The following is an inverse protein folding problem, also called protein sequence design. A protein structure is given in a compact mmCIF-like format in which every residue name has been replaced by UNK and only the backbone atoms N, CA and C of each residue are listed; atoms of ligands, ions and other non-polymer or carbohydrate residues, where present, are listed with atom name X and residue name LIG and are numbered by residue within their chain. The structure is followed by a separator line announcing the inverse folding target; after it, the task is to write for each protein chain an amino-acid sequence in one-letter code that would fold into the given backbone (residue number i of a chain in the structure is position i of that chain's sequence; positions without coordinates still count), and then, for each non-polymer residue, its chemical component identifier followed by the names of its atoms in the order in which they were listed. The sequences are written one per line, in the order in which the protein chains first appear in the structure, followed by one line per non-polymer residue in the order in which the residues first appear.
data_IF_844319727673
#
_entry.id   IF_844319727673
#
_cell.length_a   1.000
_cell.length_b   1.000
_cell.length_c   1.000
_cell.angle_alpha   90.00
_cell.angle_beta   90.00
_cell.angle_gamma   90.00
#
_symmetry.space_group_name_H-M   'P 1'
#
loop_
_entity.id
_entity.type
_entity.pdbx_description
1 polymer ?
#
# COMPACT_ATOMS: atom_id res chain seq x y z
N UNK A 1 -6.42 21.31 -9.64
CA UNK A 1 -6.40 20.21 -11.04
C UNK A 1 -5.53 20.89 -11.94
N UNK A 2 -5.34 22.21 -12.06
CA UNK A 2 -4.35 22.80 -13.17
C UNK A 2 -3.18 23.82 -12.55
N UNK A 3 -3.10 24.16 -11.75
CA UNK A 3 -1.84 25.09 -10.95
C UNK A 3 -0.89 23.06 -10.51
N UNK A 4 -1.71 22.05 -10.28
CA UNK A 4 -1.29 21.21 -10.39
C UNK A 4 -1.00 20.45 -11.85
N UNK A 5 -1.36 20.47 -13.09
CA UNK A 5 -1.17 19.95 -14.14
C UNK A 5 -0.13 21.40 -15.09
N UNK A 6 0.06 22.16 -14.35
CA UNK A 6 1.25 23.12 -14.67
C UNK A 6 2.53 22.51 -14.68
N UNK A 7 2.54 22.48 -12.99
CA UNK A 7 3.44 21.43 -12.45
C UNK A 7 3.63 20.47 -13.19
N UNK A 8 2.87 19.37 -13.75
CA UNK A 8 2.75 17.87 -14.56
C UNK A 8 3.42 17.93 -15.59
N UNK A 9 3.15 19.56 -16.65
CA UNK A 9 3.54 19.62 -17.77
C UNK A 9 5.51 19.55 -18.23
N UNK A 10 6.04 20.00 -17.39
CA UNK A 10 7.21 20.06 -16.62
C UNK A 10 7.84 19.08 -16.72
N UNK A 11 7.12 17.65 -16.31
CA UNK A 11 8.09 16.32 -15.92
C UNK A 11 7.54 15.21 -16.81
N UNK A 12 7.04 15.77 -18.07
CA UNK A 12 6.23 15.03 -19.04
C UNK A 12 7.46 14.68 -20.09
N UNK A 13 8.91 15.33 -19.95
CA UNK A 13 9.83 15.40 -20.93
C UNK A 13 11.70 14.61 -20.72
N UNK A 14 11.48 13.86 -19.54
CA UNK A 14 12.53 12.97 -18.95
C UNK A 14 12.35 11.42 -19.73
N UNK A 15 11.19 10.87 -20.61
CA UNK A 15 11.07 9.50 -20.30
C UNK A 15 11.49 9.00 -21.72
N UNK A 16 12.45 8.53 -21.70
CA UNK A 16 13.24 7.48 -22.64
C UNK A 16 14.91 6.99 -21.80
N UNK A 17 14.65 5.96 -21.56
CA UNK A 17 14.98 4.55 -21.07
C UNK A 17 14.45 3.65 -19.42
N UNK A 18 13.00 3.91 -19.63
CA UNK A 18 12.08 3.15 -18.12
C UNK A 18 12.73 1.72 -18.39
N UNK A 19 13.67 1.66 -17.14
CA UNK A 19 14.36 0.24 -16.64
C UNK A 19 13.66 0.03 -15.55
N UNK A 20 12.92 -1.71 -15.58
CA UNK A 20 12.07 -2.12 -14.29
C UNK A 20 12.62 -3.20 -14.42
N UNK A 21 12.22 -3.91 -12.59
CA UNK A 21 13.22 -4.87 -12.30
C UNK A 21 11.89 -6.12 -12.13
N UNK A 22 12.14 -6.86 -12.10
CA UNK A 22 10.86 -8.02 -12.15
C UNK A 22 11.41 -9.33 -10.83
N UNK A 23 10.15 -9.98 -10.05
CA UNK A 23 10.37 -10.75 -9.39
C UNK A 23 9.49 -11.87 -9.53
N UNK A 24 9.94 -13.03 -9.57
CA UNK A 24 8.73 -13.94 -9.47
C UNK A 24 9.44 -14.70 -8.43
N UNK A 25 8.67 -15.22 -7.42
CA UNK A 25 8.63 -15.82 -5.95
C UNK A 25 8.05 -16.90 -6.27
N UNK A 26 8.29 -17.88 -6.17
CA UNK A 26 7.64 -19.75 -6.15
C UNK A 26 7.51 -20.07 -4.96
N UNK A 27 6.93 -20.91 -4.15
CA UNK A 27 6.97 -21.19 -2.93
C UNK A 27 6.36 -22.81 -2.79
N UNK A 28 6.64 -24.01 -2.40
CA UNK A 28 6.18 -25.07 -1.39
C UNK A 28 6.32 -24.96 -0.01
N UNK A 29 5.19 -25.75 0.17
CA UNK A 29 5.64 -26.04 1.88
C UNK A 29 5.80 -27.50 2.50
N UNK A 30 6.33 -27.84 2.89
CA UNK A 30 6.35 -29.15 3.68
C UNK A 30 5.65 -29.59 4.88
N UNK A 31 4.95 -28.21 5.48
CA UNK A 31 4.44 -28.41 6.58
C UNK A 31 5.24 -27.74 7.88
N UNK A 32 6.52 -28.01 7.67
CA UNK A 32 7.31 -27.10 8.91
C UNK A 32 8.30 -25.79 8.10
N UNK A 33 8.39 -25.96 7.15
CA UNK A 33 8.79 -24.93 6.19
C UNK A 33 8.82 -24.60 4.77
N UNK A 34 8.98 -23.24 4.62
CA UNK A 34 9.17 -23.11 2.96
C UNK A 34 10.04 -23.56 2.28
N UNK A 35 9.95 -23.92 0.88
CA UNK A 35 11.11 -24.31 0.15
C UNK A 35 10.34 -22.87 -0.97
N UNK A 36 11.74 -21.97 -1.46
CA UNK A 36 11.03 -20.65 -2.44
C UNK A 36 12.50 -20.78 -3.33
N UNK A 37 11.61 -20.05 -4.70
CA UNK A 37 12.77 -19.95 -5.50
C UNK A 37 12.26 -18.25 -5.24
N UNK A 38 13.12 -17.35 -5.63
CA UNK A 38 13.50 -15.98 -6.34
C UNK A 38 14.04 -16.08 -7.99
N UNK A 39 13.08 -15.65 -8.52
CA UNK A 39 13.60 -15.46 -10.13
C UNK A 39 13.74 -13.73 -10.41
N UNK A 40 14.76 -13.15 -10.94
CA UNK A 40 14.64 -11.97 -10.46
C UNK A 40 15.24 -11.21 -11.92
N UNK A 41 15.25 -10.26 -12.47
CA UNK A 41 15.88 -10.09 -13.85
C UNK A 41 15.10 -8.48 -13.68
N UNK A 42 15.83 -7.81 -14.80
CA UNK A 42 15.80 -6.70 -14.97
C UNK A 42 15.45 -6.15 -16.94
N UNK A 43 14.29 -5.54 -17.35
CA UNK A 43 13.97 -5.43 -18.36
C UNK A 43 14.14 -3.73 -18.92
N UNK A 44 14.65 -3.09 -19.87
CA UNK A 44 14.81 -2.05 -20.13
C UNK A 44 13.55 -2.14 -21.42
N UNK A 45 13.04 -1.15 -21.15
CA UNK A 45 11.13 -0.54 -22.00
C UNK A 45 12.17 -0.14 -23.78
N UNK A 46 11.08 -0.70 -24.73
CA UNK A 46 11.58 -0.36 -25.79
C UNK A 46 10.58 -1.32 -26.72
N UNK A 47 10.51 -1.03 -28.06
CA UNK A 47 9.15 -1.62 -28.73
C UNK A 47 9.80 -3.24 -28.75
N UNK A 48 10.72 -3.93 -28.40
CA UNK A 48 11.58 -5.59 -27.85
C UNK A 48 11.83 -5.21 -26.44
N UNK A 49 11.61 -5.80 -25.23
CA UNK A 49 11.92 -5.58 -24.39
C UNK A 49 12.81 -6.37 -23.64
N UNK A 50 14.27 -6.46 -23.84
CA UNK A 50 15.31 -6.58 -23.37
C UNK A 50 15.53 -6.26 -22.22
N UNK A 51 16.40 -8.02 -21.76
CA UNK A 51 16.89 -8.43 -20.34
C UNK A 51 17.98 -7.79 -20.74
N UNK A 52 18.38 -7.20 -19.20
CA UNK A 52 19.26 -6.39 -19.13
C UNK A 52 19.96 -6.95 -17.75
N UNK A 53 21.53 -6.73 -17.57
CA UNK A 53 22.21 -7.13 -15.80
C UNK A 53 21.27 -6.63 -14.98
N UNK A 54 20.87 -7.21 -13.79
CA UNK A 54 20.83 -6.52 -12.52
C UNK A 54 21.84 -6.24 -12.03
N UNK A 55 22.04 -5.53 -11.04
CA UNK A 55 22.89 -4.91 -10.53
C UNK A 55 23.98 -5.43 -9.22
N UNK A 56 25.16 -5.70 -9.14
CA UNK A 56 26.21 -6.42 -8.81
C UNK A 56 25.49 -6.30 -7.26
N UNK A 57 25.55 -5.27 -6.88
CA UNK A 57 25.05 -4.97 -5.38
C UNK A 57 23.73 -6.25 -5.19
N UNK A 58 23.02 -5.94 -5.96
CA UNK A 58 21.26 -6.58 -5.24
C UNK A 58 21.33 -7.97 -5.68
N UNK A 59 22.56 -8.42 -6.51
CA UNK A 59 23.18 -9.81 -6.43
C UNK A 59 23.72 -10.30 -5.11
N UNK A 60 24.78 -9.30 -4.90
CA UNK A 60 25.77 -9.56 -3.60
C UNK A 60 24.42 -9.83 -2.55
N UNK A 61 23.57 -8.93 -2.33
CA UNK A 61 22.46 -9.18 -0.48
C UNK A 61 21.59 -9.96 -1.09
N UNK A 62 21.31 -10.67 -2.01
CA UNK A 62 20.41 -11.61 -2.26
C UNK A 62 20.99 -13.20 -1.82
N UNK A 63 22.35 -13.24 -2.57
CA UNK A 63 23.58 -14.73 -2.00
C UNK A 63 23.64 -14.67 -0.67
N UNK A 64 23.92 -13.57 0.34
CA UNK A 64 23.76 -13.23 1.61
C UNK A 64 22.34 -14.02 2.26
N UNK A 65 21.42 -13.66 2.02
CA UNK A 65 20.08 -14.10 2.05
C UNK A 65 19.73 -15.49 1.90
N UNK A 66 20.16 -15.85 0.67
CA UNK A 66 19.89 -17.54 0.45
C UNK A 66 21.25 -18.27 0.71
N UNK A 67 22.56 -17.58 0.91
CA UNK A 67 23.58 -18.65 1.43
C UNK A 67 24.07 -19.20 0.52
N UNK A 68 23.44 -18.77 -0.85
CA UNK A 68 23.96 -19.79 -2.33
C UNK A 68 24.23 -18.61 -3.44
N UNK A 69 25.48 -19.59 -3.96
CA UNK A 69 25.43 -18.72 -5.53
C UNK A 69 23.43 -18.98 -6.35
N UNK A 70 23.61 -17.78 -7.39
CA UNK A 70 22.19 -17.74 -8.14
C UNK A 70 22.69 -18.91 -9.17
N UNK A 71 21.80 -19.45 -9.68
CA UNK A 71 21.96 -19.58 -11.02
C UNK A 71 21.12 -18.77 -12.06
N UNK A 72 21.86 -18.82 -13.44
CA UNK A 72 21.51 -17.97 -14.49
C UNK A 72 20.96 -18.94 -15.67
N UNK A 73 19.88 -18.35 -15.65
CA UNK A 73 18.70 -18.96 -16.63
C UNK A 73 17.80 -17.91 -17.72
N UNK A 74 18.41 -18.21 -18.74
CA UNK A 74 17.97 -17.65 -19.93
C UNK A 74 18.13 -15.84 -19.51
N UNK A 75 19.59 -15.19 -19.02
CA UNK A 75 19.68 -13.95 -18.43
C UNK A 75 19.03 -13.74 -17.32
N UNK A 76 17.93 -14.07 -16.41
CA UNK A 76 17.37 -14.01 -15.10
C UNK A 76 18.51 -15.05 -14.27
N UNK A 77 18.22 -14.19 -12.77
CA UNK A 77 18.87 -14.99 -11.63
C UNK A 77 18.28 -16.08 -10.81
N UNK A 78 18.73 -16.88 -10.56
CA UNK A 78 17.29 -17.51 -9.73
C UNK A 78 17.83 -18.28 -8.48
N UNK A 79 17.72 -17.97 -7.55
CA UNK A 79 17.63 -18.34 -6.14
C UNK A 79 16.54 -19.16 -5.61
N UNK A 80 17.23 -20.16 -4.71
CA UNK A 80 16.71 -21.23 -3.98
C UNK A 80 16.91 -21.36 -2.48
N UNK A 81 16.00 -21.35 -1.75
CA UNK A 81 16.52 -21.98 -0.42
C UNK A 81 15.45 -22.35 0.28
N UNK A 82 15.44 -22.43 2.06
CA UNK A 82 14.42 -23.23 2.58
C UNK A 82 14.30 -22.27 3.97
N UNK A 83 12.79 -22.12 3.98
CA UNK A 83 12.78 -21.18 5.10
C UNK A 83 12.07 -21.21 6.67
N UNK A 84 12.18 -21.23 7.75
CA UNK A 84 11.13 -21.32 8.81
C UNK A 84 10.75 -19.95 9.65
N UNK A 85 9.65 -20.05 9.77
CA UNK A 85 9.64 -18.94 11.02
C UNK A 85 8.64 -17.77 9.85
N UNK A 86 10.46 -17.51 9.92
CA UNK A 86 10.36 -15.91 9.19
C UNK A 86 10.87 -16.24 7.97
N UNK A 87 9.60 -15.06 6.88
CA UNK A 87 10.11 -15.05 5.54
C UNK A 87 11.90 -14.47 4.78
N UNK A 88 12.65 -14.70 3.97
CA UNK A 88 14.10 -13.79 4.03
C UNK A 88 13.32 -12.11 3.43
N UNK A 89 14.04 -11.48 3.79
CA UNK A 89 14.20 -9.66 3.20
C UNK A 89 14.54 -9.82 1.92
N UNK A 90 14.27 -10.65 0.98
CA UNK A 90 14.32 -10.35 -0.40
C UNK A 90 14.41 -9.76 -1.47
N UNK A 91 13.04 -9.58 -1.78
CA UNK A 91 11.94 -9.07 -2.35
C UNK A 91 12.20 -7.55 -1.31
N UNK A 92 12.49 -7.21 -0.11
CA UNK A 92 11.86 -6.19 0.57
C UNK A 92 10.89 -6.46 1.45
N UNK A 93 10.57 -5.90 2.60
CA UNK A 93 9.60 -6.15 3.22
C UNK A 93 9.95 -7.00 5.00
N UNK A 94 9.00 -7.85 5.09
CA UNK A 94 8.49 -8.67 6.46
C UNK A 94 7.60 -10.11 6.23
N UNK A 95 8.09 -11.24 6.33
CA UNK A 95 7.21 -11.57 6.18
C UNK A 95 6.83 -13.39 7.43
N UNK A 96 6.13 -14.18 7.55
CA UNK A 96 5.97 -14.80 8.39
C UNK A 96 5.00 -16.47 7.59
N UNK A 97 5.67 -17.51 7.79
CA UNK A 97 4.93 -18.43 7.50
C UNK A 97 5.24 -19.35 8.74
N UNK A 98 3.80 -19.58 9.59
CA UNK A 98 3.31 -19.95 10.77
C UNK A 98 2.58 -21.00 10.77
N UNK A 99 2.92 -22.39 11.17
CA UNK A 99 1.51 -23.88 11.18
C UNK A 99 0.96 -23.33 12.93
N UNK A 100 0.13 -23.14 13.04
CA UNK A 100 -0.64 -23.24 14.70
C UNK A 100 -1.29 -24.88 15.36
N UNK A 101 -1.14 -25.48 15.36
CA UNK A 101 -1.48 -27.36 16.19
C UNK A 101 -2.04 -27.19 16.65
N UNK A 102 -2.98 -28.10 17.31
CA UNK A 102 -3.68 -28.54 18.24
C UNK A 102 -4.99 -30.03 17.79
N UNK A 103 -4.84 -31.31 19.00
CA UNK A 103 -5.42 -32.14 19.22
C UNK A 103 -6.08 -32.35 17.81
N UNK A 104 -7.04 -31.47 17.47
CA UNK A 104 -8.26 -31.56 16.47
C UNK A 104 -7.75 -31.02 14.81
N UNK A 105 -6.62 -30.35 15.09
CA UNK A 105 -6.46 -30.55 13.59
C UNK A 105 -5.10 -28.91 13.47
N UNK A 106 -5.24 -28.85 12.41
CA UNK A 106 -3.99 -27.22 12.06
C UNK A 106 -4.60 -26.41 11.58
N UNK A 107 -3.71 -25.19 11.71
CA UNK A 107 -3.89 -23.82 10.74
C UNK A 107 -2.77 -23.30 10.33
N UNK A 108 -2.29 -23.28 9.17
CA UNK A 108 -1.07 -22.84 8.39
C UNK A 108 -1.90 -21.36 7.92
N UNK A 109 -0.74 -20.44 8.23
CA UNK A 109 -0.98 -19.21 7.66
C UNK A 109 0.72 -18.49 7.17
N UNK A 110 -0.32 -18.04 5.86
CA UNK A 110 1.29 -17.25 5.12
C UNK A 110 1.16 -15.80 5.36
N UNK A 111 1.99 -14.84 5.75
CA UNK A 111 1.63 -13.28 5.38
C UNK A 111 3.26 -12.52 5.40
N UNK A 112 2.63 -12.06 3.85
CA UNK A 112 4.47 -11.43 3.78
C UNK A 112 3.97 -9.77 3.24
N UNK A 113 4.65 -9.17 3.57
CA UNK A 113 4.51 -8.09 3.42
C UNK A 113 5.80 -7.54 2.16
N UNK A 114 5.67 -6.95 1.24
CA UNK A 114 6.55 -7.07 -0.14
C UNK A 114 7.06 -5.33 -0.64
N UNK A 115 8.21 -4.73 -0.02
CA UNK A 115 8.77 -3.30 0.03
C UNK A 115 7.62 -2.73 0.82
N UNK A 116 7.83 -1.02 0.24
CA UNK A 116 6.97 -0.16 0.76
C UNK A 116 7.04 0.47 2.25
N UNK A 117 6.54 1.56 2.61
CA UNK A 117 6.79 2.04 3.77
C UNK A 117 5.27 1.89 4.99
N UNK A 118 5.09 0.76 6.06
CA UNK A 118 3.92 1.24 6.87
C UNK A 118 3.83 1.73 7.91
N UNK A 119 4.68 2.45 7.93
CA UNK A 119 4.64 3.91 8.94
C UNK A 119 3.71 4.79 8.31
N UNK A 120 2.31 4.61 7.93
CA UNK A 120 1.36 5.55 7.32
C UNK A 120 1.37 6.59 8.23
N UNK A 121 1.78 7.49 8.97
CA UNK A 121 1.76 8.35 9.87
C UNK A 121 2.81 8.92 9.37
N UNK A 122 4.27 8.33 9.06
CA UNK A 122 5.06 9.21 8.72
C UNK A 122 5.07 9.19 7.33
N UNK A 123 4.63 8.20 6.50
CA UNK A 123 3.88 8.82 5.19
C UNK A 123 3.16 10.15 5.09
N UNK A 124 2.14 10.03 5.52
CA UNK A 124 1.10 10.92 5.77
C UNK A 124 1.77 12.14 5.98
N UNK A 125 2.68 12.44 7.04
CA UNK A 125 3.66 13.49 7.40
C UNK A 125 4.47 13.98 6.63
N UNK A 126 5.00 13.51 5.64
CA UNK A 126 6.15 13.61 4.43
C UNK A 126 5.18 14.14 3.38
N UNK A 127 3.87 13.88 3.50
CA UNK A 127 3.07 14.31 2.06
C UNK A 127 2.76 15.51 2.86
N UNK A 128 2.32 16.08 3.83
CA UNK A 128 1.58 16.80 4.20
C UNK A 128 2.99 17.89 4.28
N UNK A 129 4.09 17.65 4.30
CA UNK A 129 5.18 18.48 4.47
C UNK A 129 5.42 19.11 3.08
N UNK A 130 5.61 17.92 2.18
CA UNK A 130 5.89 18.45 1.03
C UNK A 130 4.80 19.35 0.11
N UNK A 131 3.42 19.33 0.41
CA UNK A 131 2.50 20.09 0.29
C UNK A 131 2.42 21.39 0.74
N UNK A 132 3.40 21.58 2.07
CA UNK A 132 3.43 22.58 3.20
C UNK A 132 4.64 23.47 2.06
N UNK A 133 5.75 23.27 2.02
CA UNK A 133 6.61 23.47 1.12
C UNK A 133 6.64 23.90 -0.33
N UNK A 134 5.80 23.26 -1.01
CA UNK A 134 5.04 23.59 -2.53
C UNK A 134 4.33 24.74 -1.91
N UNK A 135 3.64 25.32 -1.00
CA UNK A 135 2.50 25.99 -0.89
C UNK A 135 3.71 27.35 -0.18
N UNK A 136 4.83 27.47 0.39
CA UNK A 136 5.86 28.39 0.52
C UNK A 136 6.47 28.96 -0.35
N UNK A 137 6.82 28.14 -1.42
CA UNK A 137 7.63 28.10 -2.76
C UNK A 137 6.47 28.93 -3.80
N UNK A 138 5.50 28.11 -3.63
CA UNK A 138 4.14 29.47 -4.26
C UNK A 138 4.05 30.57 -4.15
N UNK A 139 3.66 30.65 -2.74
CA UNK A 139 3.74 31.69 -2.29
C UNK A 139 4.48 33.00 -2.38
N UNK A 140 5.95 32.63 -1.72
CA UNK A 140 7.29 33.09 -1.58
C UNK A 140 7.34 33.70 -3.21
N UNK A 141 7.08 32.94 -4.35
CA UNK A 141 7.12 33.11 -5.89
C UNK A 141 6.09 34.00 -6.13
N UNK A 142 4.65 34.17 -5.59
CA UNK A 142 4.16 35.16 -6.20
C UNK A 142 4.02 36.73 -5.47
N UNK A 143 4.63 36.39 -3.93
CA UNK A 143 5.60 37.50 -3.34
C UNK A 143 6.47 38.12 -4.14
N UNK A 144 7.40 37.52 -4.53
CA UNK A 144 8.12 38.34 -5.47
C UNK A 144 7.81 38.78 -7.09
N UNK A 145 7.18 38.61 -7.76
CA UNK A 145 6.14 38.88 -8.80
C UNK A 145 5.10 40.09 -8.07
N UNK A 146 4.23 40.07 -7.07
CA UNK A 146 3.11 40.41 -6.95
C UNK A 146 3.05 41.23 -5.52
N UNK A 147 4.33 41.26 -4.67
CA UNK A 147 3.74 41.89 -2.92
C UNK A 147 3.92 43.35 -3.01
N UNK A 148 4.00 43.83 -4.22
CA UNK A 148 3.54 45.57 -4.12
C UNK A 148 2.14 45.95 -5.36
N UNK A 149 1.76 44.85 -5.55
CA UNK A 149 0.28 45.08 -6.40
C UNK A 149 -0.77 45.47 -5.27
N UNK A 150 -1.89 46.05 -5.51
CA UNK A 150 -2.61 46.44 -4.83
C UNK A 150 -3.94 44.79 -4.66
N UNK A 151 -4.02 44.69 -3.76
CA UNK A 151 -4.78 43.49 -3.44
C UNK A 151 -4.09 41.99 -3.36
N UNK A 152 -2.86 42.44 -2.75
CA UNK A 152 -1.52 41.50 -2.05
C UNK A 152 -2.06 40.84 -1.38
N UNK A 153 -2.66 41.37 -0.17
CA UNK A 153 -3.22 41.09 1.36
C UNK A 153 -4.03 40.06 1.47
N UNK A 154 -4.94 40.17 0.04
CA UNK A 154 -5.76 39.36 0.26
C UNK A 154 -5.54 37.75 -0.88
N UNK A 155 -4.95 37.91 -1.50
CA UNK A 155 -4.20 36.95 -2.30
C UNK A 155 -2.72 36.18 -1.50
N UNK A 156 -1.99 36.90 -0.39
CA UNK A 156 -1.68 36.45 0.83
C UNK A 156 -2.18 35.75 1.77
N UNK A 157 -3.72 36.22 2.05
CA UNK A 157 -4.42 35.44 3.30
C UNK A 157 -5.00 34.41 2.22
N UNK A 158 -4.89 33.85 1.32
CA UNK A 158 -5.74 32.92 0.48
C UNK A 158 -4.61 31.91 0.09
N UNK A 159 -3.42 31.85 -0.05
CA UNK A 159 -2.26 31.51 -0.02
C UNK A 159 -1.78 30.74 0.93
N UNK A 160 -1.62 31.35 1.79
CA UNK A 160 -1.30 31.01 3.12
C UNK A 160 -2.19 29.99 3.74
N UNK A 161 -3.80 30.44 3.86
CA UNK A 161 -4.50 29.91 4.18
C UNK A 161 -5.35 28.04 3.79
N UNK A 162 -6.05 29.03 2.74
CA UNK A 162 -7.10 28.08 2.31
C UNK A 162 -6.37 27.64 1.32
N UNK A 163 -5.28 28.00 0.47
CA UNK A 163 -4.58 26.87 -0.55
C UNK A 163 -3.88 26.09 -0.09
N UNK A 164 -2.77 26.24 0.92
CA UNK A 164 -1.78 25.63 1.86
C UNK A 164 -2.96 24.48 2.37
N UNK A 165 -4.02 24.47 2.88
CA UNK A 165 -4.93 23.50 3.42
C UNK A 165 -5.28 22.55 2.07
N UNK A 166 -5.69 23.14 1.44
CA UNK A 166 -5.87 22.57 -0.18
C UNK A 166 -5.20 21.77 -0.70
N UNK A 167 -3.92 22.05 -0.76
CA UNK A 167 -3.08 21.48 -1.06
C UNK A 167 -2.49 20.15 -0.24
N UNK A 168 -2.85 20.21 1.01
CA UNK A 168 -2.95 18.80 1.40
C UNK A 168 -3.93 17.91 1.88
N UNK A 169 -5.13 18.65 1.19
CA UNK A 169 -6.36 17.71 1.11
C UNK A 169 -6.28 17.00 0.15
N UNK A 170 -5.55 17.45 -0.96
CA UNK A 170 -5.40 16.94 -2.52
C UNK A 170 -4.55 15.95 -2.29
N UNK A 171 -3.33 16.34 -1.26
CA UNK A 171 -2.16 15.24 -1.20
C UNK A 171 -2.95 14.08 -0.59
N UNK A 172 -3.84 14.09 0.22
CA UNK A 172 -4.61 13.07 1.06
C UNK A 172 -5.47 12.46 0.09
N UNK A 173 -6.06 13.24 -0.76
CA UNK A 173 -7.30 12.74 -1.97
C UNK A 173 -6.21 11.38 -3.02
N UNK A 174 -5.07 11.76 -3.40
CA UNK A 174 -3.94 11.25 -4.40
C UNK A 174 -3.46 10.23 -3.56
N UNK A 175 -3.40 10.59 -1.97
CA UNK A 175 -2.85 8.94 -1.55
C UNK A 175 -3.78 7.97 -1.25
N UNK A 176 -5.37 8.23 -0.96
CA UNK A 176 -6.20 7.57 -0.59
C UNK A 176 -7.02 6.59 -2.12
N UNK A 177 -7.01 7.16 -3.45
CA UNK A 177 -6.81 7.01 -4.74
C UNK A 177 -5.70 5.81 -5.04
N UNK A 178 -4.41 6.09 -4.59
CA UNK A 178 -3.78 5.35 -4.63
C UNK A 178 -3.88 3.55 -4.15
N UNK A 179 -4.37 3.40 -2.72
CA UNK A 179 -4.52 3.03 -1.75
C UNK A 179 -5.94 2.50 -2.55
N UNK A 180 -6.81 3.04 -3.29
CA UNK A 180 -8.08 2.03 -3.72
C UNK A 180 -7.50 1.30 -4.49
N UNK A 181 -6.40 1.06 -5.82
CA UNK A 181 -5.95 0.47 -6.34
C UNK A 181 -6.00 0.73 -7.87
N UNK A 182 -5.93 -0.15 -8.99
CA UNK A 182 -5.84 0.86 -10.65
C UNK A 182 -7.51 -0.08 -10.40
N UNK A 183 -8.46 0.27 -9.86
CA UNK A 183 -9.63 0.07 -10.83
C UNK A 183 -10.41 1.32 -11.49
N UNK A 184 -10.55 1.22 -12.64
CA UNK A 184 -11.07 2.15 -13.40
C UNK A 184 -12.11 3.00 -13.05
N UNK A 185 -13.07 2.14 -12.11
CA UNK A 185 -13.52 3.30 -11.71
C UNK A 185 -13.51 3.81 -10.43
N UNK A 186 -12.66 3.86 -9.62
CA UNK A 186 -12.31 4.34 -8.80
C UNK A 186 -11.10 5.73 -9.00
N UNK A 187 -10.95 5.56 -10.04
CA UNK A 187 -9.86 6.77 -11.19
C UNK A 187 -11.28 7.57 -11.64
N UNK A 188 -12.42 7.72 -11.98
CA UNK A 188 -13.59 8.34 -12.29
C UNK A 188 -14.17 9.02 -11.00
N UNK A 189 -14.30 8.18 -9.75
CA UNK A 189 -15.04 8.75 -9.18
C UNK A 189 -13.83 9.94 -8.04
N UNK A 190 -12.65 9.42 -8.05
CA UNK A 190 -11.67 10.47 -7.66
C UNK A 190 -11.80 11.52 -8.45
N UNK A 191 -11.52 11.58 -9.74
CA UNK A 191 -11.69 12.64 -10.14
C UNK A 191 -12.76 13.90 -10.05
N UNK A 192 -14.37 13.00 -9.76
CA UNK A 192 -15.16 13.80 -9.28
C UNK A 192 -15.05 14.48 -7.72
N UNK A 193 -14.68 13.78 -7.20
CA UNK A 193 -14.58 14.27 -5.72
C UNK A 193 -13.39 15.11 -5.44
N UNK A 194 -12.28 15.46 -6.46
CA UNK A 194 -11.95 16.37 -6.48
C UNK A 194 -11.99 17.60 -7.60
N UNK A 195 -12.63 17.46 -8.09
CA UNK A 195 -13.54 18.42 -8.99
C UNK A 195 -14.86 18.66 -7.74
N UNK A 196 -15.34 18.08 -7.44
CA UNK A 196 -16.33 19.14 -6.50
C UNK A 196 -15.98 19.45 -5.07
N UNK A 197 -14.73 19.31 -4.73
CA UNK A 197 -14.24 19.77 -3.66
C UNK A 197 -13.46 21.49 -4.15
N UNK A 198 -12.83 20.83 -5.04
CA UNK A 198 -12.38 22.31 -5.27
C UNK A 198 -13.39 23.44 -6.03
N UNK A 199 -15.12 23.29 -6.51
CA UNK A 199 -16.20 23.72 -6.64
C UNK A 199 -16.47 24.35 -5.88
N UNK A 200 -16.27 23.81 -4.06
CA UNK A 200 -16.97 24.28 -3.32
C UNK A 200 -16.36 25.60 -2.72
N UNK A 201 -14.72 25.11 -2.66
CA UNK A 201 -13.44 26.49 -2.40
C UNK A 201 -13.66 27.18 -3.60
N UNK A 202 -14.69 27.11 -4.64
CA UNK A 202 -14.84 28.56 -5.67
C UNK A 202 -13.28 28.45 -6.16
N UNK A 203 -12.93 27.93 -6.32
CA UNK A 203 -11.39 27.37 -7.48
C UNK A 203 -12.12 27.48 -8.96
N UNK A 204 -13.22 27.01 -9.43
CA UNK A 204 -13.94 27.56 -10.62
C UNK A 204 -15.12 27.52 -10.29
N UNK A 205 -16.19 27.92 -11.47
CA UNK A 205 -17.48 27.85 -11.31
C UNK A 205 -18.07 26.24 -12.61
N UNK A 206 -19.30 26.48 -12.55
CA UNK A 206 -19.55 25.20 -13.10
C UNK A 206 -19.89 25.40 -14.88
N UNK A 207 -19.68 27.25 -14.94
CA UNK A 207 -19.68 27.72 -16.21
C UNK A 207 -18.46 27.48 -17.21
N UNK A 208 -17.24 27.39 -16.27
CA UNK A 208 -15.63 27.24 -16.18
C UNK A 208 -15.69 25.65 -16.73
N UNK A 209 -16.53 24.53 -16.32
CA UNK A 209 -15.66 23.31 -16.32
C UNK A 209 -15.50 22.92 -17.83
N UNK A 210 -16.07 22.89 -18.67
CA UNK A 210 -16.23 22.98 -20.28
C UNK A 210 -14.69 23.23 -20.36
N UNK A 211 -14.42 24.61 -19.99
CA UNK A 211 -12.76 25.11 -20.51
C UNK A 211 -11.77 24.93 -20.03
N UNK A 212 -12.51 23.98 -18.30
CA UNK A 212 -11.22 23.32 -17.49
C UNK A 212 -10.63 22.06 -18.30
N UNK A 213 -11.78 21.51 -18.76
CA UNK A 213 -11.98 19.74 -19.35
C UNK A 213 -11.33 20.00 -20.92
N UNK A 214 -11.81 21.06 -21.49
CA UNK A 214 -10.90 20.88 -22.49
C UNK A 214 -9.81 21.53 -22.88
N UNK A 215 -9.51 22.29 -21.64
CA UNK A 215 -8.21 22.84 -21.16
C UNK A 215 -7.11 21.61 -20.85
N UNK A 216 -7.79 20.59 -20.12
CA UNK A 216 -6.55 19.40 -19.37
C UNK A 216 -6.16 18.82 -20.39
N UNK A 217 -7.41 18.61 -21.70
CA UNK A 217 -7.07 17.25 -22.77
C UNK A 217 -6.12 17.95 -24.04
N UNK A 218 -6.67 19.04 -23.78
CA UNK A 218 -5.81 20.27 -25.24
C UNK A 218 -4.40 20.08 -25.05
N UNK A 219 -3.54 19.93 -26.38
CA UNK A 219 -2.51 20.29 -26.42
C UNK A 219 -1.57 21.79 -26.06
N UNK A 220 -2.74 23.26 -26.17
CA UNK A 220 -2.28 24.20 -25.59
C UNK A 220 -2.00 24.12 -23.98
N UNK A 221 -0.95 24.86 -23.26
CA UNK A 221 -0.69 25.14 -22.17
C UNK A 221 -1.35 25.87 -21.69
N UNK A 222 -0.81 27.27 -22.79
CA UNK A 222 -1.65 28.53 -22.75
C UNK A 222 -3.19 29.03 -22.00
N UNK A 223 -4.16 28.14 -22.79
CA UNK A 223 -5.49 28.13 -21.95
C UNK A 223 -5.18 28.15 -20.73
N UNK A 224 -4.78 27.02 -20.02
CA UNK A 224 -4.69 26.52 -18.63
C UNK A 224 -4.31 28.08 -17.95
N UNK A 225 -2.72 28.66 -18.10
CA UNK A 225 -1.81 29.96 -17.94
C UNK A 225 -3.39 31.25 -17.60
N UNK A 226 -3.77 31.29 -19.19
CA UNK A 226 -4.98 31.94 -18.77
C UNK A 226 -5.84 31.98 -17.76
N UNK A 227 -7.06 30.79 -16.96
CA UNK A 227 -7.57 30.52 -16.12
C UNK A 227 -7.06 30.43 -14.98
N UNK A 228 -5.85 30.22 -14.54
CA UNK A 228 -4.92 30.75 -13.57
C UNK A 228 -4.74 32.45 -13.17
N UNK A 229 -4.13 32.50 -14.38
CA UNK A 229 -4.65 33.87 -14.66
C UNK A 229 -5.54 34.92 -13.96
N UNK A 230 -6.61 34.40 -14.74
CA UNK A 230 -8.47 34.75 -13.98
C UNK A 230 -8.52 34.80 -12.82
N UNK A 231 -7.76 33.09 -12.25
CA UNK A 231 -8.39 33.12 -10.37
C UNK A 231 -7.52 34.11 -9.84
N UNK A 232 -6.26 34.28 -10.18
CA UNK A 232 -5.39 35.28 -9.01
C UNK A 232 -5.93 36.51 -9.19
N UNK A 233 -6.22 37.11 -10.34
CA UNK A 233 -6.77 38.78 -10.27
C UNK A 233 -8.18 38.51 -9.58
N UNK A 234 -8.95 37.64 -9.51
CA UNK A 234 -10.49 37.44 -8.84
C UNK A 234 -9.65 37.51 -7.02
N UNK A 235 -8.56 36.55 -6.98
CA UNK A 235 -8.23 36.15 -5.34
C UNK A 235 -7.63 37.99 -4.89
N UNK A 236 -7.17 38.69 -6.02
CA UNK A 236 -6.41 39.89 -5.76
C UNK A 236 -7.49 40.99 -5.73
N UNK A 237 -9.10 40.75 -6.06
CA UNK A 237 -10.42 41.42 -5.79
C UNK A 237 -10.55 42.06 -7.22
N UNK A 238 -9.97 41.32 -8.22
CA UNK A 238 -10.31 41.82 -9.64
C UNK A 238 -12.03 41.13 -9.83
N UNK A 239 -12.73 42.36 -10.60
CA UNK A 239 -13.69 41.27 -10.77
C UNK A 239 -14.02 40.46 -12.23
N UNK A 240 -14.69 39.62 -12.77
CA UNK A 240 -15.04 38.76 -13.68
C UNK A 240 -14.94 39.96 -15.20
N UNK A 241 -15.48 40.63 -15.22
CA UNK A 241 -15.64 41.92 -16.51
C UNK A 241 -14.51 42.59 -16.66
N UNK A 242 -13.39 42.85 -15.93
CA UNK A 242 -12.53 43.48 -15.60
C UNK A 242 -11.40 42.85 -16.27
N UNK A 243 -10.83 43.83 -17.56
CA UNK A 243 -9.45 43.12 -17.44
C UNK A 243 -8.22 42.83 -16.98
N UNK A 244 -7.46 41.37 -17.08
CA UNK A 244 -6.91 40.88 -16.53
C UNK A 244 -5.70 42.10 -16.08
N UNK A 245 -4.92 42.21 -15.20
CA UNK A 245 -4.14 43.04 -14.28
C UNK A 245 -2.96 42.93 -15.25
N UNK A 246 -2.14 43.95 -15.90
CA UNK A 246 -0.79 43.86 -16.64
C UNK A 246 0.59 43.12 -15.41
N UNK A 247 0.10 43.28 -14.40
CA UNK A 247 1.26 42.76 -13.46
C UNK A 247 1.38 40.82 -13.08
N UNK A 248 0.20 40.54 -14.15
CA UNK A 248 0.08 39.01 -14.20
C UNK A 248 0.67 38.54 -15.57
N UNK A 249 1.21 39.44 -16.03
CA UNK A 249 1.77 39.47 -17.50
C UNK A 249 3.13 37.58 -17.53
N UNK A 250 3.78 38.41 -16.75
CA UNK A 250 5.08 36.72 -15.89
C UNK A 250 3.86 35.02 -16.12
N UNK A 251 2.76 35.38 -15.99
CA UNK A 251 2.06 34.17 -16.54
C UNK A 251 1.34 34.14 -17.93
N UNK A 252 1.58 34.81 -18.55
CA UNK A 252 0.86 35.02 -20.54
C UNK A 252 1.00 33.66 -20.98
N UNK A 253 2.23 32.72 -20.51
CA UNK A 253 2.99 32.02 -21.28
C UNK A 253 3.47 31.04 -20.93
N UNK A 254 3.68 29.67 -21.16
CA UNK A 254 4.38 28.80 -20.31
C UNK A 254 5.88 29.09 -20.03
N UNK A 255 6.55 29.28 -21.11
CA UNK A 255 8.06 29.88 -21.27
C UNK A 255 8.46 31.00 -20.14
N UNK A 256 7.12 32.03 -19.83
CA UNK A 256 7.70 32.94 -19.40
C UNK A 256 7.48 32.78 -17.67
N UNK A 257 6.04 32.17 -17.30
CA UNK A 257 5.90 31.65 -16.00
C UNK A 257 7.41 30.72 -15.86
N UNK A 258 7.32 29.78 -16.42
CA UNK A 258 8.60 28.36 -16.19
C UNK A 258 10.31 29.33 -15.66
N UNK A 259 10.02 30.45 -16.55
CA UNK A 259 11.47 31.24 -16.65
C UNK A 259 11.22 31.56 -15.11
N UNK A 260 10.11 32.70 -14.86
CA UNK A 260 9.71 33.56 -13.84
C UNK A 260 9.78 32.46 -12.32
N UNK A 261 9.44 31.17 -11.94
CA UNK A 261 9.46 30.49 -11.37
C UNK A 261 10.85 30.40 -11.23
N UNK A 262 11.94 29.49 -11.92
CA UNK A 262 12.96 29.46 -11.91
C UNK A 262 13.89 29.93 -11.49
N UNK A 263 13.95 31.30 -11.92
CA UNK A 263 14.53 32.46 -11.53
C UNK A 263 14.25 32.78 -10.24
N UNK A 264 13.03 32.78 -9.65
CA UNK A 264 12.96 32.62 -8.28
C UNK A 264 13.48 31.75 -7.33
N UNK A 265 13.16 30.33 -7.49
CA UNK A 265 13.76 29.26 -6.96
C UNK A 265 15.50 29.32 -6.78
N UNK A 266 15.75 29.72 -7.73
CA UNK A 266 17.48 30.23 -7.51
C UNK A 266 17.81 30.82 -6.30
N UNK A 267 16.79 31.78 -6.07
CA UNK A 267 17.07 32.40 -4.59
C UNK A 267 16.47 32.07 -3.28
N UNK A 268 16.14 30.72 -3.09
CA UNK A 268 15.34 29.88 -2.03
C UNK A 268 16.77 29.67 -1.36
N UNK A 269 16.29 29.08 -0.36
CA UNK A 269 17.46 28.92 0.76
C UNK A 269 17.78 27.10 0.08
N UNK A 270 16.43 26.69 0.14
CA UNK A 270 16.05 24.96 -0.20
C UNK A 270 16.81 25.11 -1.63
N UNK A 271 17.03 25.40 -2.88
CA UNK A 271 17.71 25.71 -4.09
C UNK A 271 19.26 24.96 -3.74
N UNK A 272 19.61 26.53 -2.51
CA UNK A 272 20.94 26.93 -2.41
C UNK A 272 21.37 25.35 -1.76
N UNK A 273 20.76 24.55 -0.72
CA UNK A 273 21.61 23.41 -0.13
C UNK A 273 21.74 22.60 -1.03
N UNK A 274 20.84 22.28 -1.98
CA UNK A 274 20.80 21.52 -2.81
C UNK A 274 21.87 21.44 -3.70
N UNK A 275 22.07 22.81 -4.28
CA UNK A 275 23.29 23.13 -4.99
C UNK A 275 24.64 22.42 -3.98
N UNK A 276 25.11 23.01 -3.22
CA UNK A 276 26.16 22.63 -1.78
C UNK A 276 26.26 21.27 -2.24
N UNK A 277 25.27 20.17 -1.54
CA UNK A 277 25.00 18.80 -1.47
C UNK A 277 25.89 18.45 -3.06
N UNK A 278 25.07 18.91 -4.16
CA UNK A 278 25.66 18.13 -5.10
C UNK A 278 26.92 18.62 -5.51
N UNK A 279 27.77 19.74 -5.08
CA UNK A 279 28.97 20.45 -5.51
C UNK A 279 30.26 19.19 -4.75
N UNK A 280 29.47 18.78 -3.37
CA UNK A 280 30.24 17.73 -2.57
C UNK A 280 30.22 16.65 -3.22
N UNK A 281 29.23 16.13 -3.47
CA UNK A 281 28.85 14.75 -3.94
C UNK A 281 29.50 14.94 -5.91
N UNK A 282 29.57 15.96 -6.03
CA UNK A 282 30.68 15.97 -7.95
C UNK A 282 32.08 15.44 -7.78
N UNK A 283 32.46 15.62 -6.16
CA UNK A 283 33.45 15.47 -6.01
C UNK A 283 34.05 13.76 -5.94
N UNK A 284 33.02 13.25 -5.85
CA UNK A 284 32.70 11.47 -5.88
C UNK A 284 32.33 11.14 -7.20
N UNK A 285 31.56 11.78 -7.79
CA UNK A 285 31.16 11.53 -9.05
C UNK A 285 31.35 12.80 -10.31
N UNK A 286 32.69 12.73 -11.00
CA UNK A 286 32.67 13.95 -11.77
C UNK A 286 31.64 14.50 -12.88
N UNK A 287 30.82 13.35 -12.94
CA UNK A 287 29.75 13.09 -14.43
C UNK A 287 28.03 13.70 -13.84
N UNK A 288 28.32 13.65 -12.47
CA UNK A 288 26.42 14.43 -12.21
C UNK A 288 26.41 15.68 -12.74
N UNK A 289 25.23 15.86 -13.20
CA UNK A 289 24.43 17.32 -13.92
C UNK A 289 24.12 18.12 -12.16
N UNK A 290 24.47 19.32 -12.78
CA UNK A 290 23.98 20.30 -11.49
C UNK A 290 22.49 20.09 -11.42
N UNK A 291 21.81 20.10 -10.11
CA UNK A 291 20.46 20.14 -9.76
C UNK A 291 19.91 21.51 -10.52
N UNK A 292 18.65 21.23 -11.53
CA UNK A 292 17.86 22.22 -11.86
C UNK A 292 16.68 22.82 -11.11
N UNK A 293 16.12 24.19 -11.06
CA UNK A 293 15.12 23.99 -10.60
C UNK A 293 13.79 23.75 -10.07
N UNK A 294 13.52 22.97 -11.76
CA UNK A 294 11.92 22.19 -12.47
C UNK A 294 12.25 20.81 -11.66
N UNK A 295 13.82 20.77 -11.33
CA UNK A 295 14.01 19.02 -10.96
C UNK A 295 13.40 18.62 -9.33
N UNK A 296 13.49 20.41 -8.84
CA UNK A 296 13.25 20.05 -7.12
C UNK A 296 11.45 20.16 -7.21
N UNK A 297 11.24 20.87 -8.08
CA UNK A 297 9.28 21.38 -8.34
C UNK A 297 8.96 20.04 -8.36
N UNK A 298 9.49 18.96 -9.65
CA UNK A 298 8.81 17.83 -9.88
C UNK A 298 9.34 16.75 -8.52
N UNK A 299 9.99 16.96 -7.87
CA UNK A 299 9.95 15.77 -6.34
C UNK A 299 9.09 16.14 -5.56
N UNK A 300 9.13 17.86 -5.34
CA UNK A 300 8.01 18.16 -4.75
C UNK A 300 6.67 17.44 -4.24
N UNK A 301 6.33 17.49 -5.91
CA UNK A 301 5.16 17.25 -6.36
C UNK A 301 4.68 15.60 -6.31
N UNK A 302 5.70 15.29 -6.78
CA UNK A 302 5.82 13.69 -7.05
C UNK A 302 5.72 12.98 -4.90
N UNK A 303 5.95 13.67 -4.32
CA UNK A 303 6.00 13.84 -2.85
C UNK A 303 4.72 13.76 -2.35
N UNK A 304 4.20 14.96 -2.35
CA UNK A 304 2.89 15.66 -2.79
C UNK A 304 1.62 14.46 -3.16
N UNK A 305 2.08 14.41 -3.96
CA UNK A 305 0.93 13.69 -5.15
C UNK A 305 1.25 13.02 -5.56
N UNK A 306 1.88 11.77 -4.90
CA UNK A 306 2.53 10.36 -6.05
C UNK A 306 1.62 9.59 -6.78
N UNK A 307 0.04 9.69 -6.77
CA UNK A 307 -0.92 9.20 -8.06
C UNK A 307 -0.86 9.88 -9.15
N UNK A 308 0.53 10.80 -9.65
CA UNK A 308 0.62 11.34 -10.70
C UNK A 308 1.90 11.06 -11.52
N UNK A 309 2.54 9.59 -10.73
CA UNK A 309 3.12 9.24 -11.33
C UNK A 309 2.97 7.69 -12.18
N UNK A 310 2.23 8.20 -13.01
CA UNK A 310 1.41 7.62 -13.88
C UNK A 310 2.64 7.02 -15.03
N UNK A 311 4.08 8.20 -15.10
CA UNK A 311 4.79 7.52 -16.09
C UNK A 311 6.34 7.13 -15.21
N UNK A 312 6.74 7.32 -14.04
CA UNK A 312 7.43 5.81 -13.81
C UNK A 312 6.71 4.11 -14.01
N UNK A 313 7.39 3.38 -14.62
CA UNK A 313 7.08 2.34 -14.49
C UNK A 313 7.38 1.28 -12.78
N UNK A 314 7.19 0.89 -11.89
CA UNK A 314 6.59 0.20 -11.31
C UNK A 314 7.35 -0.68 -11.57
N UNK A 315 8.45 -1.36 -10.30
CA UNK A 315 9.05 -3.01 -10.47
C UNK A 315 7.60 -3.72 -10.61
N UNK A 316 7.58 -5.41 -11.06
CA UNK A 316 7.10 -6.57 -10.91
C UNK A 316 6.92 -7.37 -9.95
N UNK A 317 6.29 -7.62 -9.53
CA UNK A 317 6.33 -8.78 -8.43
C UNK A 317 5.19 -9.70 -8.79
N UNK A 318 5.35 -11.17 -8.61
CA UNK A 318 4.78 -12.52 -8.97
C UNK A 318 4.83 -13.28 -8.29
N UNK A 319 3.93 -13.80 -7.44
CA UNK A 319 4.29 -14.80 -6.16
C UNK A 319 2.99 -15.61 -5.95
N UNK A 320 3.73 -17.09 -6.44
CA UNK A 320 3.29 -18.49 -6.47
C UNK A 320 3.56 -19.17 -5.38
N UNK A 321 2.18 -19.56 -4.24
CA UNK A 321 2.48 -20.50 -3.06
C UNK A 321 1.73 -21.74 -4.25
N UNK A 322 2.32 -22.74 -4.13
CA UNK A 322 1.61 -24.60 -4.75
C UNK A 322 1.06 -24.80 -3.07
N UNK A 323 0.18 -25.41 -2.97
CA UNK A 323 -0.75 -26.20 -2.14
C UNK A 323 -1.78 -26.54 -2.26
N UNK A 324 -1.41 -28.15 -2.15
CA UNK A 324 -2.14 -29.61 -2.59
C UNK A 324 -4.03 -29.23 -1.84
N UNK A 325 -4.19 -28.17 -1.54
CA UNK A 325 -5.78 -27.88 -1.09
C UNK A 325 -5.83 -26.51 -1.05
N UNK A 326 -6.74 -25.95 -1.56
CA UNK A 326 -7.67 -24.39 -1.82
C UNK A 326 -7.70 -23.54 -0.20
N UNK A 327 -6.62 -22.78 -0.44
CA UNK A 327 -7.01 -22.00 1.39
C UNK A 327 -8.10 -21.92 1.29
N UNK A 328 -8.31 -21.68 3.12
CA UNK A 328 -9.62 -21.20 3.55
C UNK A 328 -9.95 -19.46 3.53
N UNK A 329 -8.91 -18.62 3.37
CA UNK A 329 -8.74 -17.49 2.93
C UNK A 329 -7.68 -17.13 2.36
N UNK A 330 -7.69 -16.33 1.80
CA UNK A 330 -6.63 -15.40 0.56
C UNK A 330 -7.09 -14.43 0.02
N UNK A 331 -6.22 -13.07 -0.13
CA UNK A 331 -6.53 -12.14 -1.03
C UNK A 331 -5.86 -12.41 -2.83
N UNK A 332 -4.86 -13.48 -2.72
CA UNK A 332 -4.77 -14.16 -3.68
C UNK A 332 -5.59 -15.00 -5.11
N UNK A 333 -5.66 -15.28 -6.02
CA UNK A 333 -6.02 -15.79 -6.92
C UNK A 333 -6.08 -17.52 -7.19
N UNK A 334 -6.87 -17.99 -6.35
CA UNK A 334 -6.56 -19.46 -6.48
C UNK A 334 -7.10 -20.10 -8.16
N UNK A 335 -5.76 -20.73 -8.24
CA UNK A 335 -5.62 -21.47 -9.49
C UNK A 335 -5.59 -23.44 -9.07
N UNK A 336 -7.20 -23.71 -9.60
CA UNK A 336 -7.22 -25.05 -9.63
C UNK A 336 -6.39 -25.97 -10.28
N UNK A 337 -6.14 -25.59 -11.83
CA UNK A 337 -5.39 -26.53 -12.52
C UNK A 337 -3.79 -26.27 -11.79
N UNK A 338 -3.31 -25.77 -11.28
CA UNK A 338 -2.02 -25.40 -10.90
C UNK A 338 -1.69 -25.75 -9.75
N UNK A 339 -3.10 -25.98 -8.79
CA UNK A 339 -2.50 -26.15 -6.98
C UNK A 339 -1.83 -25.08 -6.59
N UNK A 340 -2.67 -24.07 -6.43
CA UNK A 340 -1.69 -22.39 -6.11
C UNK A 340 -2.75 -21.20 -5.98
N UNK A 341 -1.80 -20.48 -5.14
CA UNK A 341 -2.46 -19.09 -4.62
C UNK A 341 -1.68 -18.51 -5.83
N UNK A 342 -2.32 -17.01 -6.40
CA UNK A 342 -1.07 -16.28 -6.79
C UNK A 342 -1.51 -15.04 -6.86
N UNK A 343 -0.71 -14.16 -6.27
CA UNK A 343 -0.82 -12.65 -6.36
C UNK A 343 0.21 -11.96 -7.26
N UNK A 344 -0.21 -10.69 -8.00
CA UNK A 344 0.58 -10.39 -8.92
C UNK A 344 0.47 -8.99 -8.55
N UNK A 345 1.50 -7.79 -8.29
CA UNK A 345 1.42 -6.57 -7.84
C UNK A 345 2.70 -6.01 -8.59
N UNK A 346 2.43 -4.66 -8.75
CA UNK A 346 3.14 -3.56 -8.93
C UNK A 346 3.89 -2.75 -7.62
N UNK A 347 5.42 -3.18 -8.17
CA UNK A 347 6.10 -3.13 -6.25
C UNK A 347 6.60 -1.49 -6.72
N UNK A 348 5.57 -0.28 -6.62
CA UNK A 348 6.03 0.83 -6.97
C UNK A 348 6.94 1.68 -5.65
N UNK A 349 7.68 2.46 -5.41
CA UNK A 349 8.12 2.90 -4.25
C UNK A 349 7.40 3.77 -3.94
N UNK A 350 6.55 4.47 -4.12
CA UNK A 350 5.70 4.98 -3.20
C UNK A 350 4.06 5.07 -2.99
N UNK A 351 3.89 3.43 -2.79
CA UNK A 351 2.76 3.11 -3.14
C UNK A 351 1.71 3.84 -1.44
N UNK A 352 1.13 3.80 -1.62
CA UNK A 352 -0.16 4.11 -0.31
C UNK A 352 -0.11 3.22 0.66
N UNK A 353 -0.03 1.69 0.34
CA UNK A 353 0.03 0.81 1.11
C UNK A 353 1.25 -0.01 0.40
N UNK A 354 1.96 -0.69 1.18
CA UNK A 354 2.98 -1.86 0.88
C UNK A 354 1.86 -3.13 0.08
N UNK A 355 2.88 -3.75 -0.70
CA UNK A 355 1.70 -5.14 -1.25
C UNK A 355 1.94 -6.31 0.01
N UNK A 356 0.97 -6.79 0.34
CA UNK A 356 0.15 -8.00 1.10
C UNK A 356 0.08 -8.86 0.51
N UNK A 357 0.74 -10.36 0.38
CA UNK A 357 -0.08 -11.15 0.52
C UNK A 357 -0.69 -12.01 1.31
N UNK A 358 -1.57 -12.70 1.74
CA UNK A 358 -1.89 -14.05 2.60
C UNK A 358 -2.21 -14.89 2.36
N UNK A 359 -2.13 -15.89 2.94
CA UNK A 359 -3.34 -17.06 2.59
C UNK A 359 -2.94 -17.75 4.13
N UNK A 360 -4.46 -18.62 3.97
CA UNK A 360 -4.51 -19.51 5.37
C UNK A 360 -5.44 -20.43 4.86
N UNK A 361 -4.71 -21.90 5.51
CA UNK A 361 -5.29 -22.88 5.05
C UNK A 361 -5.44 -23.94 6.68
N UNK A 362 -6.43 -24.88 6.34
CA UNK A 362 -6.71 -25.64 7.70
C UNK A 362 -6.91 -26.98 7.44
N UNK A 363 -5.71 -27.66 8.17
CA UNK A 363 -6.61 -29.24 7.77
C UNK A 363 -6.59 -29.94 8.96
N UNK A 364 -8.09 -30.60 9.01
CA UNK A 364 -8.81 -30.78 10.49
C UNK A 364 -7.68 -32.42 10.38
N UNK A 365 -7.35 -32.85 11.78
CA UNK A 365 -7.05 -34.52 12.31
C UNK A 365 -8.25 -35.15 12.16
N UNK A 366 -8.48 -35.71 11.09
CA UNK A 366 -9.79 -36.12 10.47
C UNK A 366 -9.64 -37.90 11.69
N UNK A 367 -8.70 -38.48 11.51
CA UNK A 367 -8.56 -39.35 12.45
C UNK A 367 -8.51 -39.21 13.77
N UNK A 368 -7.74 -38.00 14.56
CA UNK A 368 -8.03 -37.81 15.85
C UNK A 368 -9.54 -37.80 16.02
N UNK A 369 -10.57 -36.64 14.81
CA UNK A 369 -11.96 -36.68 15.60
C UNK A 369 -12.55 -37.98 15.42
N UNK A 370 -12.42 -39.16 14.79
CA UNK A 370 -13.78 -39.71 14.42
C UNK A 370 -13.29 -40.74 15.66
N UNK A 371 -12.25 -40.93 15.98
CA UNK A 371 -11.52 -41.48 16.88
C UNK A 371 -12.19 -41.64 18.05
N UNK A 372 -12.28 -40.02 18.72
CA UNK A 372 -13.22 -39.29 19.94
C UNK A 372 -14.61 -38.91 19.86
N UNK A 373 -15.08 -38.30 18.51
CA UNK A 373 -16.46 -37.94 18.30
C UNK A 373 -17.49 -39.08 17.46
N UNK A 374 -16.63 -40.20 16.75
CA UNK A 374 -17.35 -40.87 15.71
C UNK A 374 -17.21 -39.99 14.69
N UNK A 375 -16.84 -38.80 14.28
CA UNK A 375 -16.81 -38.08 13.13
C UNK A 375 -16.01 -37.04 13.18
N UNK A 376 -15.96 -36.39 11.75
CA UNK A 376 -14.87 -34.47 11.98
C UNK A 376 -15.94 -33.86 12.39
N UNK A 377 -15.83 -33.18 13.45
CA UNK A 377 -16.84 -32.21 14.33
C UNK A 377 -16.30 -30.84 13.74
N UNK A 378 -15.20 -30.50 13.74
CA UNK A 378 -14.54 -29.19 13.29
C UNK A 378 -13.78 -29.21 12.66
N UNK A 379 -14.01 -28.36 11.43
CA UNK A 379 -13.52 -27.93 9.81
C UNK A 379 -13.23 -26.54 9.24
N UNK A 380 -12.32 -26.56 8.30
CA UNK A 380 -12.81 -24.93 8.07
C UNK A 380 -12.48 -24.09 8.68
N UNK A 381 -13.48 -22.70 9.39
CA UNK A 381 -13.15 -21.67 9.71
C UNK A 381 -13.83 -22.28 11.65
N UNK A 382 -14.50 -23.22 11.30
CA UNK A 382 -14.74 -23.22 12.81
C UNK A 382 -13.05 -23.89 13.60
N UNK A 383 -12.25 -24.73 12.52
CA UNK A 383 -11.46 -25.48 13.42
C UNK A 383 -10.32 -24.02 13.51
N UNK A 384 -10.04 -23.15 12.42
CA UNK A 384 -9.27 -21.82 12.37
C UNK A 384 -9.33 -21.08 14.12
N UNK A 385 -10.92 -20.76 14.27
CA UNK A 385 -11.07 -20.59 15.66
C UNK A 385 -11.05 -21.12 16.63
N UNK A 386 -10.90 -23.07 16.40
CA UNK A 386 -10.67 -23.36 17.57
C UNK A 386 -9.37 -23.51 17.81
N UNK A 387 -8.32 -23.65 17.02
CA UNK A 387 -6.56 -23.78 16.79
C UNK A 387 -6.56 -22.24 17.43
N UNK A 388 -6.85 -21.32 16.73
CA UNK A 388 -6.63 -19.93 17.73
C UNK A 388 -6.69 -19.93 18.62
N UNK A 389 -8.25 -20.24 19.58
CA UNK A 389 -8.32 -20.29 21.13
C UNK A 389 -7.13 -21.19 21.41
N UNK A 390 -7.24 -22.75 21.05
CA UNK A 390 -6.28 -23.60 21.80
C UNK A 390 -4.53 -22.91 22.02
N UNK A 391 -4.20 -22.11 21.27
CA UNK A 391 -3.13 -21.72 21.14
C UNK A 391 -2.81 -20.39 22.09
N UNK A 392 -3.91 -19.67 22.55
CA UNK A 392 -4.12 -18.67 23.33
C UNK A 392 -4.08 -19.42 25.14
N UNK A 393 -4.05 -20.76 24.90
CA UNK A 393 -4.52 -21.56 26.17
C UNK A 393 -3.21 -21.07 27.26
N UNK A 394 -2.86 -21.44 28.45
CA UNK A 394 -1.82 -21.70 29.31
C UNK A 394 -1.42 -22.93 29.32
N UNK A 395 -0.10 -23.67 29.62
CA UNK A 395 -0.02 -24.54 29.52
C UNK A 395 -0.70 -25.48 30.49
N UNK A 396 -0.75 -25.35 31.45
CA UNK A 396 -1.94 -26.18 32.80
C UNK A 396 -3.52 -25.82 32.01
N UNK A 397 -3.80 -24.92 31.16
CA UNK A 397 -5.61 -25.19 30.43
C UNK A 397 -5.37 -26.11 29.02
N UNK A 398 -3.90 -25.94 28.76
CA UNK A 398 -3.99 -27.05 27.84
C UNK A 398 -3.89 -28.55 28.17
N UNK A 399 -3.73 -28.78 29.08
CA UNK A 399 -3.37 -30.11 29.84
C UNK A 399 -4.46 -30.51 30.36
N UNK A 400 -5.35 -29.32 30.73
CA UNK A 400 -7.01 -29.95 31.23
C UNK A 400 -7.91 -29.80 30.16
N UNK A 401 -8.05 -29.24 28.83
CA UNK A 401 -8.34 -29.44 27.71
C UNK A 401 -8.08 -30.71 26.87
N UNK A 402 -6.76 -31.12 27.16
CA UNK A 402 -6.06 -32.50 26.26
C UNK A 402 -7.35 -33.47 26.94
N UNK A 403 -6.94 -33.78 28.35
CA UNK A 403 -7.09 -34.54 29.32
C UNK A 403 -9.07 -34.63 28.99
N UNK A 404 -9.54 -33.83 28.63
CA UNK A 404 -11.03 -33.45 28.89
C UNK A 404 -11.52 -34.60 27.05
N UNK A 405 -10.38 -33.96 25.95
CA UNK A 405 -10.87 -33.84 24.41
C UNK A 405 -10.29 -35.60 24.86
N UNK A 406 -9.61 -35.97 24.58
CA UNK A 406 -8.28 -37.23 24.66
C UNK A 406 -9.39 -38.19 25.63
N UNK A 407 -9.57 -38.05 26.72
CA UNK A 407 -11.09 -38.47 27.22
C UNK A 407 -12.36 -38.99 26.68
N UNK A 408 -12.82 -38.02 25.61
CA UNK A 408 -14.32 -38.51 25.07
C UNK A 408 -14.12 -39.81 24.49
N UNK A 409 -14.87 -40.48 24.13
CA UNK A 409 -15.60 -41.70 23.29
C UNK A 409 -16.38 -41.63 22.53
N UNK A 410 -16.86 -42.07 21.43
CA UNK A 410 -17.90 -41.88 20.33
C UNK A 410 -19.05 -42.40 21.17
N UNK A 411 -20.11 -42.04 21.65
CA UNK A 411 -21.71 -42.24 21.57
C UNK A 411 -21.69 -42.17 23.19
N UNK A 412 -20.89 -42.10 24.12
CA UNK A 412 -20.98 -42.00 25.32
C UNK A 412 -21.23 -40.62 26.17
N UNK A 413 -22.34 -39.77 26.15
CA UNK A 413 -22.41 -39.00 27.15
C UNK A 413 -21.78 -37.25 26.56
N UNK A 414 -21.35 -37.52 25.45
CA UNK A 414 -20.32 -36.60 24.85
C UNK A 414 -20.73 -35.59 24.81
N UNK A 415 -21.61 -34.78 24.47
CA UNK A 415 -22.59 -33.55 24.75
C UNK A 415 -22.68 -33.19 26.04
N UNK A 416 -22.93 -33.95 26.84
CA UNK A 416 -22.74 -33.43 28.44
C UNK A 416 -21.10 -33.14 29.19
N UNK A 417 -20.80 -34.04 28.31
CA UNK A 417 -19.03 -34.42 29.34
C UNK A 417 -18.35 -32.69 28.49
N UNK A 418 -18.63 -32.55 27.68
CA UNK A 418 -18.20 -31.33 26.87
C UNK A 418 -19.00 -30.28 27.18
N UNK A 419 -20.17 -30.18 27.52
CA UNK A 419 -20.94 -28.92 27.86
C UNK A 419 -20.84 -28.33 29.36
N UNK A 420 -20.39 -29.75 29.97
CA UNK A 420 -20.00 -29.31 31.53
C UNK A 420 -18.89 -28.98 31.58
N UNK A 421 -17.48 -28.99 30.91
CA UNK A 421 -16.56 -28.98 31.10
C UNK A 421 -16.09 -27.38 31.02
N UNK A 422 -15.49 -27.08 32.46
CA UNK A 422 -14.50 -25.58 32.70
C UNK A 422 -13.56 -26.18 33.58
N UNK A 423 -12.53 -25.13 33.39
CA UNK A 423 -10.97 -24.77 33.46
C UNK A 423 -10.91 -24.87 35.16
N UNK A 424 -10.32 -25.58 35.59
CA UNK A 424 -9.86 -25.78 37.56
C UNK A 424 -9.94 -24.31 37.81
N UNK A 425 -9.55 -23.04 37.58
CA UNK A 425 -9.59 -21.88 38.34
C UNK A 425 -10.19 -21.33 37.68
N UNK A 426 -11.59 -21.02 36.83
CA UNK A 426 -13.02 -20.82 36.68
C UNK A 426 -14.00 -21.10 38.07
N UNK A 427 -14.52 -20.37 38.32
CA UNK A 427 -15.86 -20.26 39.25
C UNK A 427 -17.19 -21.31 38.81
N UNK A 428 -17.42 -21.85 39.73
CA UNK A 428 -18.42 -23.03 39.22
C UNK A 428 -19.69 -21.78 38.96
N UNK A 429 -20.23 -22.86 37.96
CA UNK A 429 -21.82 -21.98 37.76
C UNK A 429 -22.42 -21.49 38.93
N UNK A 430 -23.18 -20.18 39.23
CA UNK A 430 -24.18 -20.42 40.54
C UNK A 430 -25.51 -21.23 39.81
N UNK A 431 -25.88 -21.96 41.26
CA UNK A 431 -26.64 -22.97 40.51
C UNK A 431 -27.85 -22.32 41.11
N UNK A 432 -28.54 -21.43 41.96
CA UNK A 432 -29.52 -20.24 41.88
C UNK A 432 -30.10 -19.08 40.79
N UNK A 433 -28.81 -18.65 40.18
CA UNK A 433 -29.37 -17.98 39.01
C UNK A 433 -28.28 -18.20 37.18
N UNK A 434 -28.78 -19.05 36.84
CA UNK A 434 -28.35 -20.31 35.73
C UNK A 434 -27.86 -19.24 35.06
N UNK A 435 -28.78 -18.38 34.32
CA UNK A 435 -28.71 -17.46 33.00
C UNK A 435 -27.48 -16.16 33.54
N UNK A 436 -27.21 -16.38 34.85
CA UNK A 436 -25.95 -15.09 34.77
C UNK A 436 -24.96 -16.11 35.04
N UNK A 437 -24.75 -17.03 34.92
CA UNK A 437 -23.37 -17.51 34.53
C UNK A 437 -22.33 -16.83 33.87
N UNK A 438 -21.01 -17.14 34.66
CA UNK A 438 -20.06 -15.95 34.16
C UNK A 438 -18.88 -16.83 33.11
N UNK A 439 -19.35 -16.22 32.08
CA UNK A 439 -18.24 -16.84 30.43
C UNK A 439 -17.35 -17.82 31.26
N UNK A 440 -17.34 -18.95 30.28
CA UNK A 440 -16.29 -19.59 30.77
C UNK A 440 -15.18 -19.50 29.37
N UNK A 441 -14.13 -19.38 29.58
CA UNK A 441 -13.08 -19.55 28.69
C UNK A 441 -13.00 -20.64 27.48
N UNK A 442 -13.92 -21.83 28.43
CA UNK A 442 -13.90 -23.28 27.29
C UNK A 442 -15.71 -22.82 25.90
N UNK A 443 -16.18 -21.98 26.71
CA UNK A 443 -17.68 -21.54 25.78
C UNK A 443 -17.81 -21.46 24.53
N UNK A 444 -16.64 -21.07 23.80
CA UNK A 444 -16.60 -21.44 22.28
C UNK A 444 -16.23 -22.67 21.58
N UNK A 445 -14.90 -22.89 22.46
CA UNK A 445 -15.04 -24.41 21.22
C UNK A 445 -15.42 -25.44 21.84
N UNK A 446 -16.96 -25.23 22.96
CA UNK A 446 -17.64 -25.91 23.44
C UNK A 446 -18.75 -26.04 21.94
N UNK A 447 -19.50 -24.98 21.72
CA UNK A 447 -19.98 -24.60 20.74
C UNK A 447 -19.90 -25.33 19.62
N UNK A 448 -18.48 -24.91 19.50
CA UNK A 448 -17.97 -25.09 17.99
C UNK A 448 -17.90 -26.60 17.72
N UNK A 449 -17.60 -27.27 18.96
CA UNK A 449 -17.94 -29.12 19.03
C UNK A 449 -19.35 -29.52 19.24
N UNK A 450 -20.01 -29.05 20.04
CA UNK A 450 -21.36 -29.20 20.14
C UNK A 450 -22.11 -28.80 19.09
N UNK A 451 -22.21 -27.84 18.39
CA UNK A 451 -23.21 -27.68 17.37
C UNK A 451 -23.28 -29.08 16.13
N UNK A 452 -22.35 -29.70 16.06
CA UNK A 452 -22.30 -31.01 15.09
C UNK A 452 -22.35 -32.53 15.72
N UNK A 453 -22.22 -32.12 17.04
CA UNK A 453 -22.53 -33.36 17.80
C UNK A 453 -23.98 -33.31 18.50
N UNK A 454 -25.33 -32.02 18.25
CA UNK A 454 -26.20 -31.78 18.83
C UNK A 454 -27.19 -31.99 17.63
N UNK A 455 -27.94 -33.31 17.46
CA UNK A 455 -29.15 -33.84 17.06
C UNK A 455 -29.47 -35.49 17.02
N UNK A 456 -29.95 -35.88 18.19
CA UNK A 456 -29.87 -36.91 18.47
C UNK A 456 -30.34 -38.01 17.31
N UNK A 457 -29.60 -38.23 16.51
CA UNK A 457 -30.36 -39.68 15.32
C UNK A 457 -29.75 -40.81 16.35
N UNK A 458 -30.17 -41.00 17.28
CA UNK A 458 -30.15 -42.55 17.09
C UNK A 458 -29.83 -43.57 15.88
N UNK A 459 -29.76 -44.75 16.03
CA UNK A 459 -29.54 -45.60 14.05
C UNK A 459 -31.01 -46.17 13.99
#
# INVERSE_FOLDING_TARGET
MRCFLAALGLVAAGLAGCVRDYYEVEMRSDGKAIQRTLTCWREEAGNQPKIVPVSQEQVNRLRQVYKSEPQVEDGKYVFRGKFVGTMPADVGGAGTFTRFASPLGDVTVYLERFRGEDDLEAALARRRGAADELADLVLGWLRAELGSQPGWDRLEKFLDRDFRADLKNLAIYSWTAQAAGDKPEATAEFVARIGQYLYERQYFTPEQLPELLRAAQGPDPQSLLRLVQRHLARRMGIGPDQPVPACLEFLSGPDRASASWSEYLRTTPVFGKRLEAWKQDKRREPGAEPPKPEDMTGEILVTAFAHLDVFSGGDSLSVKFQSSERPLETNGAWDESAGAVQWSASLRERRALPVVCFALWTSADGKFQEDHFGKVVVKGRELAQYVMWYRGLTPEEILEWDRLISGCQPWQDLAKRIGNFRFSHEPPPDTQEPDEATPSLADLPKRLILEDIGEGRRP
#
